data_IF_871823855582
#
_entry.id   IF_871823855582
#
_cell.length_a   1.000
_cell.length_b   1.000
_cell.length_c   1.000
_cell.angle_alpha   90.00
_cell.angle_beta   90.00
_cell.angle_gamma   90.00
#
_symmetry.space_group_name_H-M   'P 1'
#
loop_
_entity.id
_entity.type
_entity.pdbx_description
1 polymer ?
#
# COMPACT_ATOMS: atom_id res chain seq x y z
N UNK A 1 -29.46 -21.85 -16.88
CA UNK A 1 -28.19 -21.97 -16.89
C UNK A 1 -27.19 -21.33 -17.71
N UNK A 2 -27.13 -20.42 -16.92
CA UNK A 2 -25.76 -19.26 -17.36
C UNK A 2 -24.76 -19.84 -17.64
N UNK A 3 -23.56 -20.22 -18.61
CA UNK A 3 -22.46 -19.95 -17.99
C UNK A 3 -21.74 -19.25 -17.97
N UNK A 4 -21.41 -18.92 -16.49
CA UNK A 4 -20.21 -18.06 -15.71
C UNK A 4 -18.86 -18.38 -16.58
N UNK A 5 -18.27 -17.43 -17.32
CA UNK A 5 -17.25 -17.24 -18.27
C UNK A 5 -16.43 -17.48 -16.93
N UNK A 6 -15.74 -18.56 -17.02
CA UNK A 6 -14.94 -18.58 -15.40
C UNK A 6 -13.43 -17.79 -16.25
N UNK A 7 -13.25 -16.55 -15.43
CA UNK A 7 -12.14 -15.93 -15.59
C UNK A 7 -11.19 -16.90 -15.12
N UNK A 8 -10.37 -17.20 -16.50
CA UNK A 8 -9.51 -18.33 -16.55
C UNK A 8 -7.98 -17.44 -15.39
N UNK A 9 -8.13 -17.62 -13.68
CA UNK A 9 -7.06 -17.69 -12.86
C UNK A 9 -5.81 -17.70 -13.39
N UNK A 10 -5.01 -16.83 -13.57
CA UNK A 10 -3.83 -16.60 -13.79
C UNK A 10 -2.40 -18.15 -13.50
N UNK A 11 -2.06 -18.69 -13.83
CA UNK A 11 -1.53 -19.85 -13.07
C UNK A 11 0.18 -19.29 -13.06
N UNK A 12 0.63 -19.39 -11.91
CA UNK A 12 2.08 -19.00 -11.75
C UNK A 12 3.18 -20.15 -11.59
N UNK A 13 3.15 -21.30 -11.57
CA UNK A 13 3.62 -22.51 -11.03
C UNK A 13 4.14 -22.95 -13.01
N UNK A 14 3.49 -22.13 -13.74
CA UNK A 14 3.35 -22.96 -15.45
C UNK A 14 3.45 -21.84 -16.33
N UNK A 15 4.08 -21.98 -17.76
CA UNK A 15 3.45 -20.86 -18.50
C UNK A 15 4.70 -20.12 -18.49
N UNK A 16 4.53 -19.65 -19.05
CA UNK A 16 5.43 -17.89 -19.40
C UNK A 16 5.47 -16.62 -18.25
N UNK A 17 6.39 -17.01 -17.67
CA UNK A 17 6.69 -16.04 -16.14
C UNK A 17 6.59 -14.36 -16.97
N UNK A 18 7.31 -13.79 -17.80
CA UNK A 18 6.61 -12.88 -18.13
C UNK A 18 5.40 -12.40 -18.38
N UNK A 19 4.50 -13.17 -19.25
CA UNK A 19 3.19 -12.75 -19.60
C UNK A 19 2.14 -12.81 -18.66
N UNK A 20 2.30 -14.41 -17.83
CA UNK A 20 1.28 -14.04 -16.44
C UNK A 20 1.79 -13.34 -15.34
N UNK A 21 3.26 -12.35 -14.94
CA UNK A 21 3.03 -11.83 -14.01
C UNK A 21 2.56 -10.48 -14.64
N UNK A 22 3.07 -9.99 -15.58
CA UNK A 22 2.34 -8.46 -16.17
C UNK A 22 1.09 -8.60 -16.48
N UNK A 23 0.12 -9.91 -17.02
CA UNK A 23 -1.38 -9.76 -17.12
C UNK A 23 -1.62 -10.22 -15.04
N UNK A 24 -0.91 -10.22 -14.24
CA UNK A 24 -1.49 -10.52 -12.66
C UNK A 24 -1.36 -9.02 -12.72
N UNK A 25 0.07 -8.44 -12.53
CA UNK A 25 0.27 -7.31 -12.60
C UNK A 25 -0.78 -5.92 -12.63
N UNK A 26 -1.26 -6.00 -14.36
CA UNK A 26 -1.95 -4.86 -15.28
C UNK A 26 -3.17 -4.47 -13.95
N UNK A 27 -3.83 -5.38 -13.75
CA UNK A 27 -5.41 -4.97 -12.58
C UNK A 27 -4.68 -4.47 -11.03
N UNK A 28 -3.90 -5.07 -10.64
CA UNK A 28 -3.01 -4.64 -9.65
C UNK A 28 -2.20 -2.69 -9.62
N UNK A 29 -1.85 -2.20 -10.79
CA UNK A 29 -1.64 -0.99 -11.24
C UNK A 29 -2.71 -0.33 -11.23
N UNK A 30 -4.01 -0.89 -11.95
CA UNK A 30 -5.29 -0.12 -11.66
C UNK A 30 -6.53 0.12 -10.36
N UNK A 31 -5.98 -1.21 -9.62
CA UNK A 31 -6.66 -0.80 -8.45
C UNK A 31 -6.01 0.14 -7.71
N UNK A 32 -4.25 0.08 -7.84
CA UNK A 32 -3.71 1.34 -7.03
C UNK A 32 -3.78 2.53 -7.48
N UNK A 33 -3.96 3.09 -8.67
CA UNK A 33 -4.37 4.38 -9.41
C UNK A 33 -5.72 4.68 -8.67
N UNK A 34 -6.26 3.39 -8.90
CA UNK A 34 -8.05 4.02 -8.53
C UNK A 34 -8.00 4.47 -7.11
N UNK A 35 -7.54 3.88 -6.46
CA UNK A 35 -7.32 4.01 -4.96
C UNK A 35 -6.73 5.57 -4.36
N UNK A 36 -5.10 6.17 -5.30
CA UNK A 36 -4.93 7.04 -5.34
C UNK A 36 -6.31 8.51 -5.89
N UNK A 37 -6.69 7.70 -6.89
CA UNK A 37 -8.02 8.80 -7.07
C UNK A 37 -9.07 9.22 -6.26
N UNK A 38 -9.19 7.88 -5.28
CA UNK A 38 -10.32 8.40 -5.03
C UNK A 38 -10.18 8.93 -3.65
N UNK A 39 -9.02 8.66 -3.08
CA UNK A 39 -8.68 9.76 -2.06
C UNK A 39 -7.89 10.94 -2.13
N UNK A 40 -7.95 11.53 -3.85
CA UNK A 40 -7.87 12.82 -4.30
C UNK A 40 -9.37 12.79 -4.16
N UNK A 41 -10.11 12.68 -4.66
CA UNK A 41 -11.54 13.10 -4.83
C UNK A 41 -12.28 13.38 -3.21
N UNK A 42 -11.84 12.74 -2.36
CA UNK A 42 -12.28 12.81 -0.69
C UNK A 42 -11.91 14.03 -0.34
N UNK A 43 -10.78 14.50 -0.20
CA UNK A 43 -9.93 15.64 -0.38
C UNK A 43 -10.74 16.79 -1.35
N UNK A 44 -10.77 17.18 -2.75
CA UNK A 44 -11.17 17.95 -3.37
C UNK A 44 -12.83 17.83 -3.14
N UNK A 45 -13.77 17.26 -2.86
CA UNK A 45 -14.57 16.97 -2.42
C UNK A 45 -15.02 18.26 -1.01
N UNK A 46 -14.64 17.97 0.23
CA UNK A 46 -14.48 18.52 0.79
C UNK A 46 -13.36 20.24 0.69
N UNK A 47 -12.59 20.14 -0.14
CA UNK A 47 -12.09 21.32 -0.62
C UNK A 47 -12.68 22.39 -1.08
N UNK A 48 -13.88 21.98 -1.94
CA UNK A 48 -14.38 22.75 -2.69
C UNK A 48 -15.76 23.14 -2.33
N UNK A 49 -16.55 22.30 -1.55
CA UNK A 49 -18.04 22.12 -1.29
C UNK A 49 -17.93 22.79 0.10
N UNK A 50 -17.15 22.49 1.32
CA UNK A 50 -17.19 22.64 2.53
C UNK A 50 -16.20 23.69 3.10
N UNK A 51 -16.14 24.10 4.13
CA UNK A 51 -15.31 25.20 5.19
C UNK A 51 -13.69 24.38 4.68
N UNK A 52 -12.77 25.54 5.17
CA UNK A 52 -11.51 25.50 5.32
C UNK A 52 -11.42 24.44 6.69
N UNK A 53 -12.04 24.63 7.72
CA UNK A 53 -11.99 23.82 8.98
C UNK A 53 -12.13 22.08 8.51
N UNK A 54 -13.17 21.78 7.63
CA UNK A 54 -13.45 20.53 7.38
C UNK A 54 -11.99 19.87 6.58
N UNK A 55 -11.46 20.95 5.69
CA UNK A 55 -10.55 20.78 4.93
C UNK A 55 -9.18 20.22 5.53
N UNK A 56 -9.12 21.14 6.44
CA UNK A 56 -7.75 21.00 7.89
C UNK A 56 -8.37 19.97 8.51
N UNK A 57 -9.24 19.52 9.18
CA UNK A 57 -9.74 18.29 10.05
C UNK A 57 -9.20 16.90 9.37
N UNK A 58 -9.63 16.64 7.47
CA UNK A 58 -9.26 15.75 6.99
C UNK A 58 -7.27 15.59 6.51
N UNK A 59 -7.52 16.90 6.05
CA UNK A 59 -5.72 17.07 6.49
C UNK A 59 -4.86 16.89 7.64
N UNK A 60 -5.03 16.58 8.87
CA UNK A 60 -4.64 16.35 10.12
C UNK A 60 -5.08 15.45 10.19
N UNK A 61 -5.73 14.39 10.08
CA UNK A 61 -6.00 12.77 10.31
C UNK A 61 -5.09 12.16 8.99
N UNK A 62 -4.90 12.56 7.85
CA UNK A 62 -3.69 11.66 6.59
C UNK A 62 -2.69 11.02 7.16
N UNK A 63 -2.13 11.49 8.22
CA UNK A 63 -0.78 10.71 8.76
C UNK A 63 -1.47 9.60 9.08
N UNK A 64 -2.56 9.72 10.06
CA UNK A 64 -2.90 8.19 10.86
C UNK A 64 -3.64 7.46 10.37
N UNK A 65 -4.27 7.95 9.28
CA UNK A 65 -5.31 7.07 8.14
C UNK A 65 -4.22 6.53 7.54
N UNK A 66 -3.06 7.03 7.21
CA UNK A 66 -1.70 6.47 6.16
C UNK A 66 -1.32 5.38 6.86
N UNK A 67 -1.18 5.44 7.98
CA UNK A 67 -0.57 4.53 9.40
C UNK A 67 -1.14 3.39 9.20
N UNK A 68 -2.41 3.74 10.14
CA UNK A 68 -3.27 2.39 10.62
C UNK A 68 -3.94 1.61 9.33
N UNK A 69 -3.92 2.53 7.43
CA UNK A 69 -4.30 1.48 6.36
C UNK A 69 -3.11 0.99 6.29
N UNK A 70 -1.91 1.49 6.38
CA UNK A 70 -0.84 0.80 5.44
C UNK A 70 -0.74 -0.36 6.39
N UNK A 71 -0.69 -0.46 7.67
CA UNK A 71 -0.61 -1.76 8.85
C UNK A 71 -2.00 -2.85 8.45
N UNK A 72 -3.13 -2.62 8.41
CA UNK A 72 -3.99 -3.48 7.29
C UNK A 72 -3.71 -4.06 6.21
N UNK A 73 -2.72 -3.24 5.19
CA UNK A 73 -2.77 -3.76 3.82
C UNK A 73 -1.56 -4.28 4.18
N UNK A 74 -0.82 -4.10 5.47
CA UNK A 74 0.38 -5.70 5.41
C UNK A 74 -0.16 -6.81 5.98
N UNK A 75 -0.95 -6.56 6.58
CA UNK A 75 -1.66 -7.80 6.90
C UNK A 75 -2.52 -8.41 5.89
N UNK A 76 -3.10 -7.97 4.95
CA UNK A 76 -3.23 -8.72 3.13
C UNK A 76 -2.26 -9.09 2.67
N UNK A 77 -0.77 -8.66 2.90
CA UNK A 77 0.23 -9.12 2.06
C UNK A 77 0.57 -10.39 3.12
N UNK A 78 0.30 -10.55 4.22
CA UNK A 78 0.88 -11.59 4.86
C UNK A 78 0.31 -13.34 4.56
N UNK A 79 -1.09 -12.64 4.68
CA UNK A 79 -2.37 -13.82 3.70
C UNK A 79 -1.78 -13.69 2.57
N UNK A 80 -1.94 -13.11 1.88
CA UNK A 80 -1.18 -13.23 0.34
C UNK A 80 0.05 -14.30 0.19
N UNK A 81 0.87 -14.16 0.87
CA UNK A 81 2.46 -15.09 0.98
C UNK A 81 1.83 -16.67 0.98
N UNK A 82 1.33 -16.55 2.45
CA UNK A 82 0.68 -17.71 3.18
C UNK A 82 -0.25 -18.62 2.62
N UNK A 83 -1.24 -17.68 1.95
CA UNK A 83 -1.99 -18.77 0.51
C UNK A 83 -1.02 -18.75 -0.44
N UNK A 84 -0.29 -18.05 -1.15
CA UNK A 84 0.43 -18.53 -2.11
C UNK A 84 1.36 -19.74 -1.83
N UNK A 85 2.10 -19.87 -0.89
CA UNK A 85 2.78 -21.03 0.08
C UNK A 85 1.85 -22.51 -0.74
N UNK A 86 0.58 -22.57 0.33
CA UNK A 86 -0.30 -23.34 0.24
C UNK A 86 -0.40 -24.31 -1.07
N UNK A 87 -1.37 -23.15 -1.62
CA UNK A 87 -1.55 -23.25 -3.25
C UNK A 87 -0.57 -23.71 -4.08
N UNK A 88 1.22 -23.25 -3.92
CA UNK A 88 1.97 -23.39 -4.77
C UNK A 88 2.56 -25.12 -4.42
N UNK A 89 2.02 -25.58 -2.92
CA UNK A 89 2.40 -26.89 -2.12
C UNK A 89 0.85 -27.83 -2.75
N UNK A 90 0.29 -27.65 -3.52
CA UNK A 90 -0.92 -27.92 -3.36
C UNK A 90 -1.57 -28.73 -2.16
N UNK A 91 -1.55 -28.22 -0.99
CA UNK A 91 -2.13 -28.77 0.11
C UNK A 91 -3.82 -28.18 0.42
N UNK A 92 -3.76 -29.15 -0.12
CA UNK A 92 -5.62 -28.42 0.28
C UNK A 92 -6.27 -28.01 1.54
N UNK A 93 -6.28 -29.18 2.36
CA UNK A 93 -6.25 -28.85 3.78
C UNK A 93 -5.99 -27.55 4.20
N UNK A 94 -4.72 -27.19 3.64
CA UNK A 94 -3.79 -26.15 4.57
C UNK A 94 -4.49 -24.89 3.82
N UNK A 95 -4.93 -25.04 2.82
CA UNK A 95 -5.52 -23.86 2.07
C UNK A 95 -6.79 -23.59 2.89
N UNK A 96 -8.26 -24.46 2.90
CA UNK A 96 -8.85 -24.39 3.79
C UNK A 96 -8.90 -23.69 5.28
N UNK A 97 -7.47 -23.67 6.09
CA UNK A 97 -7.66 -23.55 7.16
C UNK A 97 -7.29 -22.30 7.15
N UNK A 98 -6.09 -21.84 5.98
CA UNK A 98 -5.63 -20.44 6.39
C UNK A 98 -6.64 -19.45 5.67
N UNK A 99 -7.62 -19.55 4.77
CA UNK A 99 -8.69 -18.72 4.21
C UNK A 99 -9.27 -18.78 5.91
N UNK A 100 -9.51 -19.71 6.47
CA UNK A 100 -10.56 -19.46 7.41
C UNK A 100 -9.89 -18.78 8.65
N UNK A 101 -8.87 -18.97 9.03
CA UNK A 101 -7.75 -18.67 10.14
C UNK A 101 -7.52 -17.23 9.33
N UNK A 102 -6.78 -16.65 8.17
CA UNK A 102 -7.20 -15.28 7.94
C UNK A 102 -8.05 -14.27 7.96
N UNK A 103 -9.56 -14.97 7.44
CA UNK A 103 -10.22 -13.88 7.99
C UNK A 103 -11.02 -14.32 9.23
N UNK A 104 -10.51 -14.80 10.20
CA UNK A 104 -10.80 -14.64 11.96
C UNK A 104 -9.76 -13.71 12.19
N UNK A 105 -8.10 -13.59 11.66
CA UNK A 105 -7.18 -12.83 12.28
C UNK A 105 -7.81 -11.31 11.54
N UNK A 106 -7.61 -11.20 10.25
CA UNK A 106 -7.45 -10.11 9.68
C UNK A 106 -9.01 -9.24 10.52
N UNK A 107 -10.19 -9.77 10.77
CA UNK A 107 -11.16 -9.56 11.82
C UNK A 107 -11.04 -9.28 12.73
N UNK A 108 -10.28 -9.98 13.49
CA UNK A 108 -9.55 -9.66 14.94
C UNK A 108 -8.55 -7.82 14.88
N UNK A 109 -7.75 -8.24 14.01
CA UNK A 109 -6.42 -7.37 13.87
C UNK A 109 -7.80 -6.16 13.27
N UNK A 110 -8.25 -5.52 12.46
CA UNK A 110 -9.28 -4.66 12.12
C UNK A 110 -10.02 -4.19 13.15
N UNK A 111 -10.72 -4.84 14.30
CA UNK A 111 -11.57 -4.38 15.17
C UNK A 111 -10.31 -3.71 16.17
N UNK A 112 -9.44 -4.37 16.68
CA UNK A 112 -8.05 -4.05 17.63
C UNK A 112 -7.51 -2.57 16.70
N UNK A 113 -7.61 -2.17 15.47
CA UNK A 113 -7.00 -1.12 14.95
C UNK A 113 -7.99 -0.33 14.99
N UNK A 114 -8.93 -0.66 14.67
CA UNK A 114 -10.37 0.48 14.37
C UNK A 114 -10.35 0.50 16.37
N UNK A 115 -10.59 -0.08 17.00
CA UNK A 115 -10.90 0.52 18.32
C UNK A 115 -9.44 1.11 19.18
N UNK A 116 -8.04 0.69 18.62
CA UNK A 116 -7.29 1.73 19.12
C UNK A 116 -7.31 3.16 18.45
N UNK A 117 -7.57 3.48 17.13
CA UNK A 117 -7.92 4.55 16.36
C UNK A 117 -9.12 5.34 16.60
N UNK A 118 -10.41 4.34 17.75
CA UNK A 118 -11.33 5.22 17.78
C UNK A 118 -11.23 5.86 19.14
N UNK A 119 -10.27 4.84 20.13
CA UNK A 119 -10.42 5.14 21.99
C UNK A 119 -9.20 6.57 21.91
N UNK A 120 -8.16 6.11 21.11
CA UNK A 120 -7.36 7.51 21.46
C UNK A 120 -7.40 8.28 20.41
N UNK A 121 -7.71 8.82 19.84
CA UNK A 121 -8.14 9.48 18.44
C UNK A 121 -7.40 10.65 19.21
N UNK A 122 -7.90 11.50 20.31
CA UNK A 122 -7.79 12.87 20.93
C UNK A 122 -6.20 12.63 20.87
N UNK A 123 -5.57 11.52 21.51
CA UNK A 123 -4.33 11.66 22.33
C UNK A 123 -3.71 12.02 21.08
N UNK A 124 -4.06 11.35 20.11
CA UNK A 124 -3.54 10.68 18.73
C UNK A 124 -2.67 12.09 17.75
N UNK A 125 -4.05 12.79 18.05
CA UNK A 125 -4.23 14.06 17.01
C UNK A 125 -3.40 14.70 18.23
N UNK A 126 -3.66 15.04 19.17
CA UNK A 126 -2.89 16.09 20.33
C UNK A 126 -1.14 15.80 19.81
N UNK A 127 -0.29 14.61 20.27
CA UNK A 127 0.61 14.25 19.35
C UNK A 127 0.81 14.83 18.03
N UNK A 128 0.53 14.65 17.58
CA UNK A 128 0.80 15.54 16.34
C UNK A 128 0.63 16.61 16.36
N UNK A 129 -0.07 17.94 17.31
CA UNK A 129 0.08 18.65 17.16
C UNK A 129 -1.08 19.64 16.50
N UNK A 130 -1.92 19.05 16.41
CA UNK A 130 -3.41 19.48 15.36
C UNK A 130 -3.81 20.81 16.68
N UNK A 131 -4.27 21.52 15.56
CA UNK A 131 -4.31 22.92 16.38
C UNK A 131 -6.43 22.83 16.97
N UNK A 132 -6.29 23.41 17.87
CA UNK A 132 -7.30 23.45 18.89
C UNK A 132 -8.71 23.39 17.95
N UNK A 133 -8.93 24.83 17.20
CA UNK A 133 -9.90 25.05 16.23
C UNK A 133 -10.22 24.03 15.30
N UNK A 134 -9.43 22.39 15.03
CA UNK A 134 -9.51 21.47 13.91
C UNK A 134 -9.89 20.57 14.87
N UNK A 135 -9.39 20.55 15.95
CA UNK A 135 -9.56 19.18 17.08
C UNK A 135 -10.78 18.25 16.79
N UNK A 136 -12.12 19.06 17.52
CA UNK A 136 -13.25 18.66 17.51
C UNK A 136 -13.95 17.62 16.19
N UNK A 137 -13.50 18.81 14.88
CA UNK A 137 -13.92 17.95 13.50
C UNK A 137 -13.21 16.88 13.11
N UNK A 138 -11.55 16.90 13.60
CA UNK A 138 -10.74 16.01 13.14
C UNK A 138 -10.59 14.86 13.84
N UNK A 139 -11.25 14.68 15.28
CA UNK A 139 -11.41 13.60 16.25
C UNK A 139 -12.78 12.99 15.76
N UNK A 140 -13.63 13.68 15.59
CA UNK A 140 -14.89 13.08 14.58
C UNK A 140 -14.54 12.54 13.42
N UNK A 141 -13.70 13.21 12.55
CA UNK A 141 -13.86 12.24 11.67
C UNK A 141 -13.17 10.76 11.24
N UNK A 142 -11.62 11.21 12.35
CA UNK A 142 -10.96 9.45 12.49
C UNK A 142 -11.87 9.11 13.71
N UNK A 143 -12.59 9.09 14.08
CA UNK A 143 -13.52 8.18 15.08
C UNK A 143 -14.57 7.26 14.08
N UNK A 144 -14.94 7.94 13.21
CA UNK A 144 -16.18 7.65 12.19
C UNK A 144 -15.00 6.75 11.68
N UNK A 145 -13.96 7.23 10.69
CA UNK A 145 -12.93 6.38 9.69
C UNK A 145 -12.83 4.92 10.26
N UNK A 146 -12.44 4.83 11.97
CA UNK A 146 -11.63 3.97 12.64
C UNK A 146 -13.07 2.68 12.55
N UNK A 147 -14.13 3.07 12.39
CA UNK A 147 -15.45 2.14 12.64
C UNK A 147 -15.05 1.57 10.49
N UNK A 148 -14.65 2.22 9.90
CA UNK A 148 -14.55 1.29 8.43
C UNK A 148 -13.17 -0.08 8.42
N UNK A 149 -12.62 0.30 9.68
CA UNK A 149 -11.06 -0.49 9.50
C UNK A 149 -11.45 -1.66 9.48
N UNK A 150 -12.50 -2.41 9.99
CA UNK A 150 -12.69 -3.86 10.01
C UNK A 150 -13.21 -4.52 8.78
N UNK A 151 -13.86 -3.49 8.10
CA UNK A 151 -14.25 -3.85 6.54
C UNK A 151 -13.14 -3.27 5.54
N UNK A 152 -12.27 -2.61 5.52
CA UNK A 152 -10.59 -2.58 5.37
C UNK A 152 -9.94 -3.79 5.46
N UNK A 153 -9.82 -4.42 6.62
CA UNK A 153 -9.22 -5.41 6.93
C UNK A 153 -9.94 -6.58 6.33
N UNK A 154 -11.01 -6.74 6.20
CA UNK A 154 -11.84 -8.03 5.63
C UNK A 154 -11.22 -7.81 4.03
N UNK A 155 -11.27 -6.92 3.11
CA UNK A 155 -11.47 -6.68 1.55
C UNK A 155 -9.69 -6.89 1.67
N UNK A 156 -8.72 -6.71 2.63
CA UNK A 156 -7.39 -6.91 2.34
C UNK A 156 -6.81 -8.30 2.46
N UNK A 157 -7.69 -9.17 3.67
CA UNK A 157 -7.92 -10.16 2.97
C UNK A 157 -8.26 -10.76 2.30
N UNK A 158 -9.75 -10.48 1.57
CA UNK A 158 -10.02 -11.38 0.58
C UNK A 158 -8.96 -10.92 -0.58
N UNK A 159 -8.70 -9.69 -0.46
CA UNK A 159 -7.56 -9.35 -1.90
C UNK A 159 -6.68 -10.01 -2.20
N UNK A 160 -5.87 -10.06 -0.60
CA UNK A 160 -4.83 -11.57 -0.47
C UNK A 160 -5.00 -12.85 -0.74
N UNK A 161 -6.15 -13.18 -0.61
CA UNK A 161 -6.49 -14.49 -1.06
C UNK A 161 -6.68 -14.64 -3.19
N UNK A 162 -7.37 -14.12 -2.67
CA UNK A 162 -7.63 -13.63 -4.50
C UNK A 162 -6.39 -13.33 -5.61
N UNK A 163 -5.63 -12.78 -4.83
CA UNK A 163 -4.11 -12.28 -5.48
C UNK A 163 -3.70 -14.18 -5.83
N UNK A 164 -3.63 -14.29 -4.62
CA UNK A 164 -2.71 -15.61 -4.20
C UNK A 164 -2.83 -16.66 -5.13
N UNK A 165 -4.48 -16.84 -5.48
CA UNK A 165 -5.13 -17.43 -6.57
C UNK A 165 -4.92 -16.98 -7.99
N UNK A 166 -4.13 -16.29 -8.16
CA UNK A 166 -4.25 -15.28 -9.95
C UNK A 166 -5.33 -14.57 -10.30
N UNK A 167 -6.44 -14.51 -9.11
CA UNK A 167 -7.61 -13.44 -10.25
C UNK A 167 -7.37 -12.10 -9.25
N UNK A 168 -6.68 -11.69 -9.79
CA UNK A 168 -6.82 -10.01 -9.51
C UNK A 168 -7.49 -8.85 -9.85
N UNK A 169 -8.23 -9.27 -10.86
CA UNK A 169 -9.84 -8.81 -11.85
C UNK A 169 -10.57 -8.40 -10.54
N UNK A 170 -10.78 -9.22 -10.11
CA UNK A 170 -12.08 -9.56 -9.13
C UNK A 170 -11.97 -8.19 -8.29
N UNK A 171 -10.79 -8.08 -7.78
CA UNK A 171 -10.91 -7.21 -6.36
C UNK A 171 -10.55 -6.18 -6.81
N UNK A 172 -10.43 -5.64 -8.18
CA UNK A 172 -10.32 -4.21 -8.65
C UNK A 172 -11.82 -4.09 -8.91
N UNK A 173 -12.68 -5.12 -9.75
CA UNK A 173 -13.85 -4.35 -9.80
C UNK A 173 -14.99 -4.19 -8.95
N UNK A 174 -14.08 -4.85 -7.69
CA UNK A 174 -14.88 -4.74 -6.15
C UNK A 174 -14.51 -3.34 -5.52
N UNK A 175 -13.57 -2.81 -6.18
CA UNK A 175 -12.79 -1.88 -5.46
C UNK A 175 -13.68 -0.52 -6.48
N UNK A 176 -13.38 -1.11 -7.51
CA UNK A 176 -13.72 0.26 -8.70
C UNK A 176 -15.69 0.30 -8.16
N UNK A 177 -16.23 -0.95 -7.83
CA UNK A 177 -17.87 -0.35 -7.50
C UNK A 177 -17.31 0.79 -6.46
N UNK A 178 -17.19 0.51 -5.39
CA UNK A 178 -16.97 0.93 -3.80
C UNK A 178 -16.77 2.46 -3.69
N UNK A 179 -15.55 2.43 -4.73
CA UNK A 179 -14.89 3.53 -4.80
C UNK A 179 -16.04 5.05 -5.25
N UNK A 180 -16.78 4.37 -6.61
CA UNK A 180 -18.08 4.97 -7.42
C UNK A 180 -18.52 5.25 -6.22
N UNK A 181 -19.33 4.73 -5.33
CA UNK A 181 -20.55 4.57 -4.90
C UNK A 181 -19.64 5.62 -3.64
N UNK A 182 -18.50 5.33 -2.99
CA UNK A 182 -18.18 6.43 -1.97
C UNK A 182 -18.22 7.96 -2.51
N UNK A 183 -17.37 8.06 -4.23
CA UNK A 183 -17.59 9.51 -4.71
C UNK A 183 -19.00 10.15 -4.65
N UNK A 184 -19.87 9.11 -5.26
CA UNK A 184 -21.68 9.45 -5.67
C UNK A 184 -22.24 10.48 -3.78
N UNK A 185 -21.66 9.13 -2.56
CA UNK A 185 -21.71 9.49 -1.08
C UNK A 185 -21.10 10.18 -1.23
N UNK A 186 -19.87 10.82 -0.84
CA UNK A 186 -19.21 12.35 -0.84
C UNK A 186 -20.23 13.43 -1.43
N UNK A 187 -20.70 13.37 -2.35
CA UNK A 187 -21.15 14.69 -3.01
C UNK A 187 -22.45 14.89 -2.10
N UNK A 188 -23.08 13.36 -1.87
CA UNK A 188 -24.62 13.61 -1.68
C UNK A 188 -24.72 13.74 -0.04
N UNK A 189 -23.47 14.09 0.60
CA UNK A 189 -23.28 14.04 1.91
C UNK A 189 -22.85 15.55 2.42
N UNK A 190 -21.52 15.87 1.60
CA UNK A 190 -21.42 17.37 1.58
C UNK A 190 -21.96 18.10 0.73
N UNK A 191 -22.70 18.20 -0.24
CA UNK A 191 -23.78 18.96 -1.10
C UNK A 191 -25.22 19.19 -0.23
N UNK A 192 -25.67 17.75 -0.23
CA UNK A 192 -26.99 17.91 -0.39
C UNK A 192 -27.39 17.64 1.25
N UNK A 193 -26.77 17.23 2.45
CA UNK A 193 -26.97 16.74 3.40
C UNK A 193 -25.97 17.83 4.12
N UNK A 194 -25.63 18.81 3.59
CA UNK A 194 -24.72 19.79 4.61
C UNK A 194 -23.56 19.64 5.65
N UNK A 195 -23.27 18.04 5.20
CA UNK A 195 -22.12 17.64 6.46
C UNK A 195 -20.98 18.16 5.44
N UNK A 196 -19.79 18.30 7.02
CA UNK A 196 -18.54 18.87 6.42
C UNK A 196 -17.57 17.75 6.56
N UNK A 197 -16.28 17.21 7.44
CA UNK A 197 -15.64 16.41 7.18
C UNK A 197 -16.40 14.61 7.57
N UNK A 198 -17.34 14.82 8.51
CA UNK A 198 -17.94 13.60 9.17
C UNK A 198 -19.02 12.67 7.77
N UNK A 199 -18.93 13.81 6.78
CA UNK A 199 -19.77 13.37 5.52
C UNK A 199 -19.00 12.51 4.84
N UNK A 200 -17.81 13.10 4.25
CA UNK A 200 -16.76 12.20 3.51
C UNK A 200 -15.99 10.49 4.77
N UNK A 201 -16.19 10.93 5.88
CA UNK A 201 -16.14 9.99 6.41
C UNK A 201 -17.01 8.49 6.53
N UNK A 202 -18.14 8.79 6.67
CA UNK A 202 -19.22 8.01 6.93
C UNK A 202 -19.37 7.35 5.05
N UNK A 203 -18.84 8.61 3.82
CA UNK A 203 -18.71 7.89 2.70
C UNK A 203 -17.77 7.03 2.44
N UNK A 204 -16.52 7.19 3.52
CA UNK A 204 -15.14 6.51 3.03
C UNK A 204 -15.74 4.92 3.93
N UNK A 205 -16.03 4.84 4.85
CA UNK A 205 -16.98 3.82 5.77
C UNK A 205 -17.80 2.82 4.89
N UNK A 206 -18.50 3.20 4.34
CA UNK A 206 -19.63 3.12 3.22
C UNK A 206 -18.90 2.21 2.47
N UNK A 207 -18.01 2.88 1.44
CA UNK A 207 -17.01 2.27 0.33
C UNK A 207 -16.18 1.14 0.91
N UNK A 208 -15.69 1.45 2.25
CA UNK A 208 -15.11 0.03 3.08
C UNK A 208 -15.66 -1.35 2.88
N UNK A 209 -16.85 -0.90 3.62
CA UNK A 209 -17.83 -1.78 4.25
C UNK A 209 -18.56 -2.59 2.56
N UNK A 210 -18.74 -2.04 1.32
CA UNK A 210 -19.41 -2.32 0.36
C UNK A 210 -18.25 -3.27 -0.22
N UNK A 211 -17.14 -2.58 -0.33
CA UNK A 211 -15.66 -3.40 -0.94
C UNK A 211 -15.46 -4.88 -0.30
N UNK A 212 -15.71 -5.31 0.87
CA UNK A 212 -15.40 -6.44 1.79
C UNK A 212 -16.83 -7.47 1.86
N UNK A 213 -17.91 -6.62 1.47
CA UNK A 213 -18.89 -7.22 1.26
C UNK A 213 -19.35 -7.71 0.13
N UNK A 214 -18.63 -7.55 -0.80
CA UNK A 214 -18.58 -7.74 -2.43
C UNK A 214 -17.49 -8.75 -2.45
N UNK A 215 -16.80 -8.59 -2.13
CA UNK A 215 -15.31 -9.87 -1.67
C UNK A 215 -15.43 -10.66 -1.18
N UNK A 216 -16.36 -10.61 0.15
CA UNK A 216 -16.70 -12.00 1.02
C UNK A 216 -17.99 -12.42 0.38
N UNK A 217 -18.69 -12.16 -0.07
CA UNK A 217 -20.22 -12.54 -1.01
C UNK A 217 -19.58 -13.30 -1.77
N UNK A 218 -18.41 -12.92 -2.96
CA UNK A 218 -17.73 -13.65 -3.90
C UNK A 218 -16.94 -14.99 -3.38
N UNK A 219 -15.79 -14.52 -2.29
CA UNK A 219 -15.68 -16.37 -1.42
C UNK A 219 -16.48 -17.19 -1.02
N UNK A 220 -17.72 -16.75 -0.34
CA UNK A 220 -18.65 -17.85 -0.10
C UNK A 220 -19.47 -18.30 -1.01
N UNK A 221 -19.64 -17.70 -2.12
CA UNK A 221 -20.10 -18.55 -3.50
C UNK A 221 -18.91 -19.52 -4.40
N UNK A 222 -18.13 -19.64 -3.68
CA UNK A 222 -16.77 -20.60 -4.32
C UNK A 222 -16.87 -21.72 -4.00
N UNK A 223 -16.80 -22.37 -4.55
CA UNK A 223 -16.85 -24.13 -4.56
C UNK A 223 -15.65 -24.79 -4.29
N UNK A 224 -14.82 -24.06 -4.75
CA UNK A 224 -13.02 -24.36 -4.17
C UNK A 224 -12.97 -24.19 -3.03
N UNK A 225 -11.56 -25.11 -3.20
CA UNK A 225 -10.72 -25.07 -1.54
C UNK A 225 -10.43 -24.00 -0.95
N UNK A 226 -10.32 -22.38 -1.66
CA UNK A 226 -10.24 -21.06 -1.56
C UNK A 226 -11.67 -20.53 -1.24
N UNK A 227 -12.74 -21.19 -0.98
CA UNK A 227 -13.92 -20.63 -0.79
C UNK A 227 -14.11 -20.25 0.67
N UNK A 228 -15.25 -19.71 1.49
CA UNK A 228 -15.32 -19.00 2.63
C UNK A 228 -16.03 -19.97 3.00
N UNK A 229 -16.06 -20.85 4.12
CA UNK A 229 -17.66 -21.41 4.68
C UNK A 229 -17.55 -21.00 6.09
N UNK A 230 -18.87 -20.45 6.50
CA UNK A 230 -18.98 -19.93 7.85
C UNK A 230 -18.80 -21.28 8.90
N UNK A 231 -19.37 -22.14 8.57
CA UNK A 231 -19.16 -23.80 9.51
C UNK A 231 -18.20 -24.02 9.78
N UNK A 232 -16.79 -23.63 8.74
CA UNK A 232 -15.60 -23.55 9.48
C UNK A 232 -14.47 -22.99 9.36
N UNK A 233 -15.42 -21.82 9.76
CA UNK A 233 -14.91 -20.32 10.34
C UNK A 233 -13.72 -21.05 11.91
N UNK A 234 -12.80 -21.11 11.34
CA UNK A 234 -11.77 -21.75 13.26
C UNK A 234 -10.45 -21.03 12.79
N UNK A 235 -9.70 -20.15 13.75
CA UNK A 235 -8.22 -19.73 14.33
C UNK A 235 -7.69 -21.19 13.83
N UNK A 236 -6.90 -21.73 13.22
CA UNK A 236 -5.99 -22.88 13.29
C UNK A 236 -4.33 -21.75 13.76
N UNK A 237 -3.31 -22.57 15.24
CA UNK A 237 -3.00 -21.59 15.62
C UNK A 237 -1.65 -21.40 14.79
N UNK A 238 -1.46 -22.47 14.05
CA UNK A 238 0.09 -22.78 12.95
C UNK A 238 -0.36 -22.01 11.72
N UNK A 239 -1.41 -21.72 11.08
CA UNK A 239 -1.86 -20.77 10.02
C UNK A 239 -1.96 -19.38 10.72
N UNK A 240 -2.56 -18.73 11.89
CA UNK A 240 -2.70 -17.80 12.16
C UNK A 240 -1.23 -17.24 12.26
N UNK A 241 -0.53 -18.06 13.36
CA UNK A 241 1.07 -17.25 13.53
C UNK A 241 1.81 -17.19 12.21
N UNK A 242 1.86 -18.10 11.36
CA UNK A 242 2.52 -17.63 9.68
C UNK A 242 1.85 -16.38 9.27
N UNK A 243 0.70 -15.94 9.28
CA UNK A 243 0.22 -15.03 8.75
C UNK A 243 0.22 -14.13 9.38
N UNK A 244 0.72 -13.88 10.80
CA UNK A 244 0.66 -12.43 11.52
C UNK A 244 2.71 -12.32 11.90
N UNK A 245 3.42 -13.54 11.33
CA UNK A 245 4.66 -13.40 11.36
C UNK A 245 5.45 -12.35 9.96
N UNK A 246 4.63 -12.70 8.51
CA UNK A 246 4.52 -12.32 7.15
C UNK A 246 3.90 -10.77 7.41
N UNK A 247 2.56 -10.62 8.41
CA UNK A 247 1.76 -9.30 7.82
C UNK A 247 2.25 -8.15 9.00
N UNK A 248 2.16 -8.26 10.57
CA UNK A 248 3.06 -7.85 11.41
C UNK A 248 4.05 -6.88 11.14
N UNK A 249 5.12 -7.65 10.80
CA UNK A 249 6.25 -6.74 10.10
C UNK A 249 6.23 -5.77 8.96
N UNK A 250 5.37 -6.47 7.85
CA UNK A 250 4.87 -5.85 6.27
C UNK A 250 4.38 -4.00 7.09
N UNK A 251 2.90 -3.88 7.83
CA UNK A 251 2.15 -3.61 8.55
C UNK A 251 2.88 -2.81 9.32
N UNK A 252 4.21 -2.56 10.31
CA UNK A 252 4.66 -1.57 10.94
C UNK A 252 5.67 -1.28 10.18
N UNK A 253 6.47 -1.60 9.02
CA UNK A 253 7.56 -1.17 8.29
C UNK A 253 6.48 0.16 7.32
N UNK A 254 5.11 -0.49 6.65
CA UNK A 254 4.37 0.65 6.38
C UNK A 254 4.02 2.14 7.34
N UNK A 255 3.78 1.69 8.64
CA UNK A 255 3.46 2.74 9.21
C UNK A 255 4.54 3.53 9.74
N UNK A 256 5.93 3.03 9.63
CA UNK A 256 7.17 3.51 10.03
C UNK A 256 7.65 4.68 8.88
N UNK A 257 7.43 4.25 7.32
CA UNK A 257 7.94 4.57 6.43
C UNK A 257 6.95 6.12 6.70
N UNK A 258 5.41 6.19 6.72
CA UNK A 258 4.95 7.22 6.43
C UNK A 258 5.66 8.00 8.09
N UNK A 259 5.61 7.65 9.16
CA UNK A 259 6.28 8.34 10.01
C UNK A 259 7.63 9.12 8.98
N UNK A 260 8.52 8.35 8.94
CA UNK A 260 9.88 8.73 8.46
C UNK A 260 10.07 9.93 7.45
N UNK A 261 8.15 9.98 7.09
CA UNK A 261 8.55 11.06 5.78
C UNK A 261 8.20 12.47 6.41
N UNK A 262 7.45 12.34 7.58
CA UNK A 262 7.48 13.44 8.06
C UNK A 262 8.45 14.21 8.80
N UNK A 263 9.45 13.44 9.10
CA UNK A 263 10.69 14.56 9.36
C UNK A 263 11.37 15.13 7.85
N UNK A 264 11.01 14.08 6.96
CA UNK A 264 11.60 14.77 5.56
C UNK A 264 10.21 15.90 5.39
N UNK A 265 9.31 16.27 5.82
CA UNK A 265 8.09 17.46 5.27
C UNK A 265 8.52 18.12 6.19
N UNK A 266 9.17 18.03 7.89
CA UNK A 266 9.40 19.36 8.77
C UNK A 266 11.02 19.78 7.79
N UNK A 267 11.92 19.38 7.35
CA UNK A 267 12.73 19.98 6.26
C UNK A 267 11.85 20.77 5.45
N UNK A 268 11.50 20.05 4.62
CA UNK A 268 11.00 21.10 3.12
C UNK A 268 10.00 22.38 4.18
N UNK A 269 9.20 22.35 5.04
CA UNK A 269 8.55 23.50 5.76
C UNK A 269 9.60 24.32 6.44
N UNK A 270 10.57 24.17 6.54
CA UNK A 270 11.88 25.10 6.76
C UNK A 270 11.82 26.08 5.78
N UNK A 271 11.36 25.73 4.45
CA UNK A 271 11.88 26.55 3.24
C UNK A 271 10.43 27.81 3.21
N UNK A 272 10.51 28.55 1.78
CA UNK A 272 9.33 29.11 2.04
C UNK A 272 8.10 28.57 1.66
N UNK A 273 6.87 28.92 1.74
CA UNK A 273 5.32 28.79 1.12
C UNK A 273 5.89 28.08 -0.49
N UNK A 274 6.66 28.85 -1.55
CA UNK A 274 6.56 28.41 -2.48
C UNK A 274 7.28 27.33 -2.54
N UNK A 275 8.51 26.87 -2.43
CA UNK A 275 8.64 25.76 -1.66
C UNK A 275 8.06 24.75 -1.73
N UNK A 276 7.25 24.75 -0.17
CA UNK A 276 6.39 23.77 0.19
C UNK A 276 5.53 23.35 -0.65
N UNK A 277 4.58 24.32 -1.05
CA UNK A 277 4.07 23.93 -1.94
C UNK A 277 4.33 23.59 -3.51
N UNK A 278 5.34 23.54 -3.80
CA UNK A 278 6.31 23.19 -5.25
C UNK A 278 6.22 21.82 -4.58
N UNK A 279 6.82 21.49 -3.68
CA UNK A 279 6.81 19.48 -3.00
C UNK A 279 5.41 19.41 -2.70
N UNK A 280 4.46 19.72 -2.15
CA UNK A 280 3.49 19.22 -2.54
C UNK A 280 2.82 18.88 -3.49
N UNK A 281 2.66 19.31 -4.63
CA UNK A 281 2.94 18.76 -5.83
C UNK A 281 3.62 18.01 -6.38
N UNK A 282 4.56 18.00 -6.17
CA UNK A 282 5.77 17.02 -6.75
C UNK A 282 5.46 16.03 -6.36
N UNK A 283 4.88 15.60 -5.01
CA UNK A 283 4.51 14.55 -3.91
C UNK A 283 3.42 13.52 -4.62
N UNK A 284 2.68 14.07 -5.27
CA UNK A 284 1.30 13.97 -5.70
C UNK A 284 1.96 12.47 -7.26
N UNK A 285 3.20 12.69 -7.42
CA UNK A 285 3.48 12.37 -8.87
C UNK A 285 4.44 11.15 -8.28
N UNK A 286 4.98 11.01 -7.07
CA UNK A 286 5.97 10.54 -6.19
C UNK A 286 4.61 9.21 -5.81
N UNK A 287 3.24 9.29 -5.46
CA UNK A 287 2.55 8.33 -4.86
C UNK A 287 2.25 7.71 -6.44
N UNK A 288 1.94 8.10 -7.42
CA UNK A 288 1.31 7.34 -8.45
C UNK A 288 2.36 6.64 -8.99
N UNK A 289 3.72 7.36 -9.43
CA UNK A 289 4.63 6.12 -9.61
C UNK A 289 5.07 5.08 -9.23
N UNK A 290 4.89 5.24 -7.48
CA UNK A 290 5.24 4.12 -6.52
C UNK A 290 3.95 3.35 -6.42
N UNK A 291 3.07 3.16 -6.53
CA UNK A 291 1.92 2.59 -6.49
C UNK A 291 1.51 2.01 -7.85
N UNK A 292 2.63 2.37 -8.96
CA UNK A 292 2.58 1.60 -10.48
C UNK A 292 3.32 0.49 -9.96
N UNK A 293 4.59 1.14 -9.51
CA UNK A 293 5.66 0.08 -9.13
C UNK A 293 5.23 -1.00 -8.65
N UNK A 294 4.73 -0.98 -6.82
CA UNK A 294 4.14 -1.75 -6.22
C UNK A 294 3.59 -2.90 -6.68
N UNK A 295 2.32 -2.65 -7.49
CA UNK A 295 1.98 -3.57 -8.32
C UNK A 295 2.81 -4.43 -8.53
N UNK A 296 3.72 -4.39 -9.11
CA UNK A 296 4.52 -5.64 -10.11
C UNK A 296 5.16 -6.13 -8.98
N UNK A 297 5.83 -5.35 -7.97
CA UNK A 297 6.48 -6.44 -6.88
C UNK A 297 5.82 -7.42 -6.12
N UNK A 298 4.32 -6.70 -5.75
CA UNK A 298 3.43 -7.25 -5.34
C UNK A 298 2.79 -8.57 -6.06
N UNK A 299 2.70 -8.82 -7.27
CA UNK A 299 2.87 -9.96 -8.24
C UNK A 299 4.14 -10.63 -8.04
N UNK A 300 5.29 -10.25 -8.36
CA UNK A 300 6.50 -11.24 -7.92
C UNK A 300 6.29 -11.66 -6.55
N UNK A 301 6.18 -10.94 -5.58
CA UNK A 301 5.83 -11.46 -4.12
C UNK A 301 5.18 -13.04 -3.88
N UNK A 302 4.12 -13.04 -4.83
CA UNK A 302 3.03 -14.03 -4.86
C UNK A 302 3.31 -15.08 -5.67
N UNK A 303 4.21 -14.73 -7.09
CA UNK A 303 4.59 -15.69 -8.31
C UNK A 303 5.97 -16.49 -7.25
N UNK A 304 6.81 -15.68 -6.42
CA UNK A 304 7.57 -16.57 -5.77
C UNK A 304 6.84 -17.12 -4.55
N UNK A 305 6.39 -16.93 -3.69
CA UNK A 305 5.32 -17.36 -2.84
C UNK A 305 5.02 -18.85 -3.95
N UNK A 306 4.35 -19.00 -4.40
CA UNK A 306 3.86 -20.18 -5.12
C UNK A 306 4.77 -21.12 -6.06
N UNK A 307 5.56 -20.26 -6.38
CA UNK A 307 6.94 -21.19 -6.60
C UNK A 307 7.86 -21.92 -5.63
N UNK A 308 7.91 -21.10 -4.43
CA UNK A 308 8.46 -21.35 -2.89
C UNK A 308 7.65 -22.76 -2.64
N UNK A 309 6.28 -22.26 -2.56
CA UNK A 309 5.42 -24.05 -1.89
C UNK A 309 5.50 -25.05 -3.25
N UNK A 310 5.72 -25.10 -4.50
CA UNK A 310 6.17 -25.77 -5.62
C UNK A 310 7.39 -26.29 -5.29
N UNK A 311 8.20 -25.94 -4.86
CA UNK A 311 9.84 -26.48 -4.45
C UNK A 311 10.82 -25.90 -6.10
N UNK A 312 10.06 -25.35 -7.15
CA UNK A 312 10.62 -24.65 -7.82
C UNK A 312 11.61 -23.28 -8.34
N UNK A 313 12.86 -23.77 -7.58
CA UNK A 313 13.60 -22.69 -6.85
C UNK A 313 14.28 -21.94 -8.57
N UNK A 314 14.38 -22.37 -9.93
CA UNK A 314 14.83 -21.67 -10.92
C UNK A 314 13.39 -20.53 -11.28
N UNK A 315 12.19 -21.39 -11.25
CA UNK A 315 11.15 -20.34 -11.30
C UNK A 315 11.02 -19.39 -10.27
N UNK A 316 11.58 -19.53 -8.91
CA UNK A 316 11.54 -18.43 -7.97
C UNK A 316 12.90 -17.08 -8.25
N UNK A 317 13.75 -17.31 -9.24
CA UNK A 317 15.08 -16.81 -9.69
C UNK A 317 14.62 -15.64 -10.26
N UNK A 318 13.65 -16.63 -11.87
CA UNK A 318 13.07 -15.99 -13.19
C UNK A 318 12.38 -14.95 -12.65
N UNK A 319 10.97 -15.38 -11.55
CA UNK A 319 10.45 -14.18 -11.63
C UNK A 319 10.24 -13.16 -10.58
N UNK A 320 11.77 -13.46 -9.52
CA UNK A 320 12.74 -11.79 -9.23
C UNK A 320 12.98 -11.37 -9.83
N UNK A 321 13.69 -11.74 -11.15
CA UNK A 321 14.36 -11.00 -12.09
C UNK A 321 13.18 -10.23 -12.87
N UNK A 322 12.08 -10.92 -13.49
CA UNK A 322 10.98 -10.55 -14.22
C UNK A 322 10.37 -9.61 -13.07
N UNK A 323 10.14 -9.83 -12.51
CA UNK A 323 9.55 -8.52 -11.32
C UNK A 323 10.20 -7.38 -11.03
N UNK A 324 11.63 -7.40 -10.89
CA UNK A 324 12.63 -6.70 -10.59
C UNK A 324 12.45 -5.69 -11.82
N UNK A 325 12.75 -6.71 -13.26
CA UNK A 325 12.39 -5.61 -14.55
C UNK A 325 11.18 -5.19 -14.76
N UNK A 326 10.32 -5.22 -14.65
CA UNK A 326 9.00 -4.69 -14.92
C UNK A 326 9.01 -3.23 -13.57
N UNK A 327 9.71 -3.64 -12.42
CA UNK A 327 9.78 -2.66 -11.65
C UNK A 327 10.37 -1.55 -12.15
N UNK A 328 11.49 -1.83 -12.44
CA UNK A 328 12.72 -1.24 -12.67
C UNK A 328 12.30 -0.31 -13.92
N UNK A 329 11.36 -1.11 -15.19
CA UNK A 329 11.41 -0.29 -15.97
C UNK A 329 9.76 0.40 -15.91
N UNK A 330 9.00 0.57 -15.02
CA UNK A 330 8.01 1.23 -14.62
C UNK A 330 8.68 2.15 -13.53
N UNK A 331 9.48 2.52 -13.09
CA UNK A 331 10.53 3.37 -12.40
C UNK A 331 11.02 4.53 -13.60
N UNK A 332 11.68 4.04 -14.58
CA UNK A 332 12.44 4.29 -15.57
C UNK A 332 11.69 4.95 -16.63
N UNK A 333 10.37 4.39 -16.76
CA UNK A 333 9.02 5.14 -17.90
C UNK A 333 8.75 6.33 -17.48
N UNK A 334 7.81 6.11 -16.18
CA UNK A 334 7.50 6.91 -15.70
C UNK A 334 8.07 8.13 -14.75
N UNK A 335 9.57 7.46 -14.08
CA UNK A 335 10.10 8.64 -13.89
C UNK A 335 10.96 9.25 -15.08
N UNK A 336 10.88 9.05 -16.28
CA UNK A 336 11.52 9.47 -17.42
C UNK A 336 10.61 10.61 -17.75
N UNK A 337 9.20 10.46 -18.08
CA UNK A 337 7.97 10.83 -18.40
C UNK A 337 8.18 12.30 -17.79
N UNK A 338 7.98 12.04 -16.03
CA UNK A 338 7.95 12.97 -15.27
C UNK A 338 9.46 13.83 -15.42
N UNK A 339 10.22 13.56 -15.85
CA UNK A 339 11.39 14.57 -16.68
C UNK A 339 10.81 15.18 -17.11
N UNK A 340 10.52 14.58 -18.35
CA UNK A 340 10.05 15.62 -19.42
C UNK A 340 8.68 16.22 -19.44
N UNK A 341 8.61 15.52 -18.57
CA UNK A 341 6.20 16.11 -18.82
C UNK A 341 6.61 16.82 -17.43
N UNK A 342 7.41 16.68 -16.22
CA UNK A 342 6.97 17.14 -14.99
C UNK A 342 6.41 18.97 -15.11
N UNK A 343 7.09 19.09 -15.70
CA UNK A 343 5.91 21.09 -15.82
C UNK A 343 4.54 21.16 -15.83
N UNK A 344 4.35 20.36 -16.80
CA UNK A 344 2.92 19.99 -17.42
C UNK A 344 2.17 19.25 -16.11
N UNK A 345 2.29 18.55 -15.77
CA UNK A 345 2.26 17.29 -14.62
C UNK A 345 2.05 18.59 -13.41
N UNK A 346 2.95 19.20 -13.04
CA UNK A 346 3.05 20.12 -12.02
C UNK A 346 1.39 21.57 -12.04
N UNK A 347 1.40 21.43 -13.66
CA UNK A 347 0.48 23.04 -13.86
C UNK A 347 -1.10 22.22 -13.56
N UNK A 348 -1.01 20.82 -13.50
CA UNK A 348 -2.04 20.20 -12.84
C UNK A 348 -2.93 21.07 -11.17
N UNK A 349 -1.66 20.87 -10.79
CA UNK A 349 -1.90 20.98 -9.44
C UNK A 349 -1.31 22.94 -8.81
N UNK A 350 -0.91 23.54 -9.60
CA UNK A 350 -0.21 24.84 -9.10
C UNK A 350 -0.42 25.98 -10.53
N UNK A 351 -0.70 26.94 -10.67
CA UNK A 351 -0.75 27.96 -11.68
C UNK A 351 0.53 28.93 -11.55
N UNK A 352 0.97 28.88 -10.61
CA UNK A 352 2.60 30.06 -9.97
C UNK A 352 3.30 29.31 -10.56
N UNK A 353 4.11 29.75 -11.56
CA UNK A 353 5.33 29.48 -12.11
C UNK A 353 6.51 29.02 -11.45
N UNK A 354 6.62 30.04 -10.60
CA UNK A 354 7.70 30.03 -9.12
C UNK A 354 7.07 28.69 -8.95
N UNK A 355 6.07 28.19 -8.56
CA UNK A 355 5.51 27.07 -7.56
C UNK A 355 6.12 25.76 -8.57
N UNK A 356 5.83 25.87 -9.76
CA UNK A 356 6.31 24.64 -10.77
C UNK A 356 7.97 24.72 -10.62
N UNK A 357 8.98 25.23 -10.53
CA UNK A 357 9.74 25.41 -10.74
C UNK A 357 10.45 24.74 -9.55
N UNK A 358 9.81 25.43 -8.28
CA UNK A 358 10.41 24.25 -6.94
C UNK A 358 10.06 23.16 -7.36
N UNK A 359 8.89 22.56 -7.13
CA UNK A 359 8.06 21.06 -7.56
C UNK A 359 8.99 20.42 -8.75
N UNK A 360 9.91 21.50 -9.69
CA UNK A 360 10.81 20.93 -10.23
C UNK A 360 12.09 19.86 -9.94
N UNK A 361 12.38 21.02 -8.87
CA UNK A 361 13.52 20.75 -8.16
C UNK A 361 13.56 19.00 -7.74
N UNK A 362 12.21 18.98 -6.80
CA UNK A 362 12.46 17.62 -6.56
C UNK A 362 12.21 16.70 -7.24
N UNK A 363 11.53 16.73 -8.77
CA UNK A 363 11.37 16.18 -9.41
C UNK A 363 12.55 15.49 -10.61
N UNK A 364 13.48 16.25 -10.63
CA UNK A 364 14.84 16.25 -11.03
C UNK A 364 15.30 15.08 -10.25
N UNK A 365 15.75 14.80 -8.80
CA UNK A 365 15.59 14.06 -8.00
C UNK A 365 15.52 12.74 -8.02
N UNK A 366 13.94 12.69 -8.05
CA UNK A 366 13.17 12.09 -7.81
C UNK A 366 12.81 10.64 -8.65
N UNK A 367 12.93 11.70 -10.02
CA UNK A 367 12.93 10.87 -11.17
C UNK A 367 14.06 9.51 -11.70
N UNK A 368 15.08 9.88 -11.56
CA UNK A 368 16.21 9.09 -11.66
C UNK A 368 16.02 7.92 -10.10
N UNK A 369 15.79 8.66 -8.80
CA UNK A 369 15.57 7.56 -7.68
C UNK A 369 14.54 6.53 -7.67
N UNK A 370 13.57 6.64 -8.54
CA UNK A 370 12.92 5.82 -8.61
C UNK A 370 13.06 4.13 -9.19
N UNK A 371 14.13 4.08 -10.20
CA UNK A 371 14.71 3.29 -10.57
C UNK A 371 15.67 2.51 -9.51
N UNK A 372 15.99 2.99 -8.66
CA UNK A 372 16.82 2.09 -7.48
C UNK A 372 16.34 1.89 -6.38
N UNK A 373 14.68 2.96 -6.12
CA UNK A 373 13.75 2.00 -5.44
C UNK A 373 13.30 0.49 -5.71
N UNK A 374 13.39 0.64 -6.87
CA UNK A 374 12.16 -1.14 -7.72
C UNK A 374 13.49 -1.93 -6.83
N UNK A 375 14.91 -1.85 -6.83
CA UNK A 375 15.70 -3.21 -6.31
C UNK A 375 15.59 -3.44 -4.38
N UNK A 376 15.31 -2.39 -4.14
CA UNK A 376 14.60 -2.41 -2.90
C UNK A 376 13.51 -2.59 -2.41
N UNK A 377 12.40 -2.64 -3.52
CA UNK A 377 10.72 -2.83 -2.90
C UNK A 377 10.87 -4.05 -3.60
N UNK A 378 11.52 -4.95 -4.70
CA UNK A 378 11.05 -6.15 -5.17
C UNK A 378 12.66 -6.78 -4.56
N UNK A 379 13.45 -6.87 -3.89
CA UNK A 379 13.98 -7.69 -2.82
C UNK A 379 13.26 -7.84 -1.57
N UNK A 380 12.53 -6.68 -0.65
CA UNK A 380 11.52 -7.26 0.17
C UNK A 380 10.42 -7.76 -0.23
N UNK A 381 9.52 -7.40 -1.43
CA UNK A 381 9.14 -8.35 -1.84
C UNK A 381 8.82 -9.62 -2.28
N UNK A 382 10.47 -10.61 -2.52
CA UNK A 382 10.96 -11.67 -2.66
C UNK A 382 11.32 -12.22 -1.73
N UNK A 383 11.59 -11.36 -0.79
CA UNK A 383 11.92 -12.25 0.56
C UNK A 383 10.90 -12.50 1.40
N UNK A 384 9.71 -11.75 1.72
CA UNK A 384 8.41 -12.06 1.76
C UNK A 384 8.30 -13.28 1.18
N UNK A 385 7.82 -13.23 0.11
CA UNK A 385 7.43 -14.30 -0.98
C UNK A 385 8.02 -15.81 -0.25
N UNK A 386 9.38 -15.77 0.21
CA UNK A 386 10.19 -17.07 0.76
C UNK A 386 9.69 -16.88 2.05
N UNK A 387 8.72 -16.16 2.61
CA UNK A 387 8.25 -16.36 3.98
C UNK A 387 9.68 -15.71 4.85
N UNK A 388 10.12 -14.85 4.55
CA UNK A 388 11.39 -13.97 5.22
C UNK A 388 10.86 -12.27 5.55
N UNK A 389 10.16 -11.51 6.59
CA UNK A 389 9.33 -10.51 6.57
C UNK A 389 9.86 -9.99 7.74
N UNK A 390 10.87 -10.46 8.52
CA UNK A 390 11.50 -9.60 9.97
C UNK A 390 12.74 -8.55 9.36
N UNK A 391 13.49 -9.39 8.83
CA UNK A 391 14.68 -8.93 8.72
C UNK A 391 14.98 -8.17 7.50
N UNK A 392 13.95 -7.84 6.24
CA UNK A 392 13.49 -7.43 5.09
C UNK A 392 12.96 -6.00 6.36
N UNK A 393 12.09 -6.02 6.95
CA UNK A 393 11.84 -4.74 7.48
C UNK A 393 12.91 -4.07 8.38
N UNK A 394 13.51 -4.61 9.38
CA UNK A 394 14.36 -3.90 10.40
C UNK A 394 15.97 -3.57 9.02
N UNK A 395 16.23 -3.67 7.90
CA UNK A 395 16.87 -3.19 6.89
C UNK A 395 16.07 -1.84 6.50
N UNK A 396 15.16 -2.13 6.11
CA UNK A 396 14.23 -0.66 6.15
C UNK A 396 14.39 0.32 6.71
N UNK A 397 13.75 -0.02 8.00
CA UNK A 397 13.68 0.85 8.96
C UNK A 397 14.87 1.44 9.48
N UNK A 398 16.21 0.61 9.01
CA UNK A 398 17.50 0.99 9.64
C UNK A 398 18.19 1.76 8.32
N UNK A 399 17.95 1.36 7.15
CA UNK A 399 18.64 1.68 6.20
C UNK A 399 17.85 3.15 5.15
N UNK A 400 16.39 3.27 5.41
CA UNK A 400 15.44 4.45 5.31
C UNK A 400 15.47 5.11 6.02
N UNK A 401 14.62 4.14 6.99
CA UNK A 401 13.79 5.37 8.19
C UNK A 401 14.72 6.02 8.87
N UNK A 402 15.38 5.27 9.76
CA UNK A 402 16.36 5.79 10.57
C UNK A 402 17.83 6.82 9.72
N UNK A 403 17.76 6.54 8.73
CA UNK A 403 18.89 6.95 8.23
C UNK A 403 18.51 8.52 7.48
N UNK A 404 17.39 8.33 7.15
CA UNK A 404 16.52 9.66 7.03
C UNK A 404 16.39 10.74 7.60
N UNK A 405 15.85 10.60 9.10
CA UNK A 405 15.78 11.12 10.05
C UNK A 405 17.21 11.52 10.42
N UNK A 406 18.34 10.86 10.63
CA UNK A 406 19.91 11.11 10.72
C UNK A 406 20.25 12.08 9.77
N UNK A 407 20.20 12.16 8.56
CA UNK A 407 20.52 12.91 7.13
C UNK A 407 20.19 14.47 7.48
N UNK A 408 18.24 14.33 7.78
CA UNK A 408 17.45 15.70 8.18
C UNK A 408 18.17 16.34 9.45
N UNK A 409 18.78 15.89 10.20
CA UNK A 409 19.84 16.37 11.47
C UNK A 409 20.83 16.70 11.31
N UNK A 410 21.67 16.06 10.55
CA UNK A 410 23.28 16.58 10.22
C UNK A 410 23.38 17.39 9.12
N UNK A 411 23.26 16.21 7.89
CA UNK A 411 24.09 16.41 6.59
C UNK A 411 22.89 18.08 6.45
N UNK A 412 21.57 17.95 6.14
CA UNK A 412 20.63 19.11 5.76
C UNK A 412 21.03 19.97 6.44
N UNK A 413 21.26 19.65 7.67
CA UNK A 413 21.47 20.82 8.47
C UNK A 413 22.43 22.15 8.50
N UNK A 414 23.71 21.32 7.54
CA UNK A 414 24.79 21.95 7.37
C UNK A 414 24.85 22.58 5.98
N UNK A 415 23.56 21.87 5.31
CA UNK A 415 23.83 22.14 3.87
C UNK A 415 22.46 22.37 3.19
N UNK A 416 21.84 23.10 4.41
CA UNK A 416 20.39 24.19 4.04
C UNK A 416 20.20 24.25 2.47
N UNK A 417 19.95 23.20 1.49
CA UNK A 417 19.32 23.20 0.07
C UNK A 417 18.68 21.98 -0.21
N UNK A 418 17.99 22.44 -1.09
CA UNK A 418 16.26 21.15 -1.49
C UNK A 418 17.44 20.42 -1.83
N UNK A 419 18.32 20.22 -3.13
CA UNK A 419 18.77 19.29 -3.24
C UNK A 419 19.74 18.32 -2.20
N UNK A 420 20.24 18.84 -1.41
CA UNK A 420 20.96 18.27 -0.53
C UNK A 420 19.68 17.60 0.88
N UNK A 421 18.77 17.97 0.92
CA UNK A 421 17.52 17.45 1.11
C UNK A 421 16.39 16.19 0.49
N UNK A 422 16.96 16.27 -1.07
CA UNK A 422 15.85 15.34 -2.35
C UNK A 422 17.02 14.19 -2.10
N UNK A 423 18.30 14.26 -1.90
CA UNK A 423 19.50 13.30 -2.19
C UNK A 423 19.47 12.07 -0.82
N UNK A 424 19.33 13.10 -0.20
CA UNK A 424 18.60 11.34 1.28
C UNK A 424 17.63 10.33 0.75
N UNK A 425 16.98 10.41 -0.23
CA UNK A 425 15.94 9.54 -1.05
C UNK A 425 16.71 8.40 -1.85
N UNK A 426 18.38 9.31 -2.54
CA UNK A 426 18.91 8.59 -3.58
C UNK A 426 19.56 7.56 -2.48
N UNK A 427 20.44 8.43 -1.44
CA UNK A 427 21.11 7.64 -0.91
C UNK A 427 20.59 6.35 0.10
N UNK A 428 19.38 6.99 0.71
CA UNK A 428 18.81 5.72 1.43
C UNK A 428 18.62 4.58 0.81
N UNK A 429 17.29 4.78 -0.39
CA UNK A 429 17.01 3.59 -1.20
C UNK A 429 18.60 2.68 -2.04
N UNK A 430 19.75 3.69 -2.47
CA UNK A 430 20.78 2.80 -2.63
C UNK A 430 21.17 1.77 -1.56
N UNK A 431 21.36 2.45 -0.41
CA UNK A 431 22.00 1.30 0.90
C UNK A 431 20.92 0.55 1.12
N UNK A 432 19.70 0.76 1.12
CA UNK A 432 18.63 -0.42 1.94
C UNK A 432 18.68 -1.03 0.60
N UNK A 433 19.16 -1.08 -0.79
CA UNK A 433 18.79 -1.67 -2.00
C UNK A 433 20.34 -2.62 -1.75
N UNK A 434 21.33 -2.87 -1.72
CA UNK A 434 22.05 -3.18 -1.69
C UNK A 434 22.25 -4.51 -0.76
N UNK A 435 21.49 -3.86 0.82
CA UNK A 435 21.47 -4.49 1.95
C UNK A 435 20.27 -5.85 1.91
N UNK A 436 19.14 -5.32 0.97
CA UNK A 436 18.02 -6.13 0.83
C UNK A 436 18.37 -7.29 -0.72
N UNK A 437 18.96 -6.66 -1.48
CA UNK A 437 19.72 -7.80 -2.06
C UNK A 437 20.50 -8.82 -1.89
N UNK A 438 21.40 -8.48 -1.06
CA UNK A 438 22.80 -8.99 -0.33
C UNK A 438 21.56 -10.18 0.27
N UNK A 439 21.14 -10.11 1.48
CA UNK A 439 20.33 -10.53 1.83
C UNK A 439 19.13 -11.89 1.76
N UNK A 440 18.45 -11.31 0.60
CA UNK A 440 17.56 -11.90 -0.47
C UNK A 440 18.11 -13.28 -1.27
N UNK A 441 19.62 -12.99 -1.51
CA UNK A 441 20.69 -14.03 -2.54
C UNK A 441 20.89 -15.05 -1.33
N UNK A 442 21.20 -13.97 0.01
CA UNK A 442 21.40 -15.95 0.68
C UNK A 442 20.93 -16.11 1.32
N UNK A 443 19.47 -15.75 2.04
CA UNK A 443 18.12 -16.29 2.24
C UNK A 443 17.95 -17.51 0.99
N UNK A 444 18.12 -17.17 -0.08
CA UNK A 444 17.79 -17.73 -1.31
C UNK A 444 18.82 -19.11 -1.37
N UNK A 445 20.13 -18.79 -0.88
CA UNK A 445 20.86 -20.15 -1.21
C UNK A 445 20.91 -20.69 0.33
N UNK A 446 20.03 -20.34 1.39
CA UNK A 446 20.21 -21.30 2.45
C UNK A 446 18.55 -22.31 2.39
N UNK A 447 17.93 -22.21 0.86
CA UNK A 447 16.76 -22.66 1.14
C UNK A 447 17.12 -23.98 0.73
N UNK A 448 16.52 -25.22 1.60
CA UNK A 448 16.60 -26.63 1.72
C UNK A 448 15.32 -26.59 1.16
N UNK A 449 14.99 -27.71 0.03
CA UNK A 449 13.91 -28.14 -1.16
C UNK A 449 14.13 -29.58 -0.61
N UNK A 450 13.14 -29.50 0.16
CA UNK A 450 12.82 -31.42 0.46
C UNK A 450 12.44 -31.55 -0.93
N UNK A 451 13.21 -32.75 -1.15
CA UNK A 451 13.53 -33.55 -2.52
C UNK A 451 12.25 -34.19 -2.57
#
# INVERSE_FOLDING_TARGET
MEREKKTKAIEMTTGSIWKNLFFLSCPLVFSQVLEVLFNMSDVAVVGRFSDYRALGAVGSTTLLVTLFTGFLIGMGCGVNVRMAHELGARRRESVIKTVHSAFVICLIVGLLVGAACFFFAEELLGILHTKEELMDSAVLYLKIYALGMPGMALYNCGNGILSATGDTKRPLVYLSIAGIVNVILNLFFVIVCHMAAEGVAIASVIGQYLSALLIVLHLLRRTDDCGLHPSKLRLDPACGKAILVLGIPTGIQNAIFAIANLFVQSGVNSFDAVMVSGNAAAANADTLIFNIMAAFYTGCSSFIGQNWGAGNRERMKKSYLVGLTYSFAAGAIFGGLLLIFGRQFLSLFATEPAVIDAGMQRVKIMGFSYMISAFMDCSIAASRGIGKSIVPMVIVILGSCVFRVIWVYTIFVWIHTIPALYSLYFFSWAITSVAEVLYFRHSFRQLEFQS
#
